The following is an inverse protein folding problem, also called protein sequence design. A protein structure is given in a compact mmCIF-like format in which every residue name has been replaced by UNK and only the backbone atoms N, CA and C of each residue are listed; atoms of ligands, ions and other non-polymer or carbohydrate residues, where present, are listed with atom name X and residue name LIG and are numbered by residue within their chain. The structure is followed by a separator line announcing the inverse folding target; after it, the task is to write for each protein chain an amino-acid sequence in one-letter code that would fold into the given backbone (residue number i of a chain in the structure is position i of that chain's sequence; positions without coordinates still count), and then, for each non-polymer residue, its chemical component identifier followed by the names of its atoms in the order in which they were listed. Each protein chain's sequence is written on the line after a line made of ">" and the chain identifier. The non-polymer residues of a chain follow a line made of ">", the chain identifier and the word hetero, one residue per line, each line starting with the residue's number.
data_IF_795630988675
#
_entry.id   IF_795630988675
#
_cell.length_a   1.000
_cell.length_b   1.000
_cell.length_c   1.000
_cell.angle_alpha   90.00
_cell.angle_beta   90.00
_cell.angle_gamma   90.00
#
_symmetry.space_group_name_H-M   'P 1'
#
loop_
_entity.id
_entity.type
_entity.pdbx_description
1 polymer ?
#
# COMPACT_ATOMS: atom_id res chain seq x y z
N UNK A 1 6.73 -30.41 8.89
CA UNK A 1 7.53 -29.53 8.62
C UNK A 1 7.70 -29.17 7.47
N UNK A 2 7.00 -28.11 6.91
CA UNK A 2 7.43 -27.65 5.49
C UNK A 2 8.29 -26.82 5.89
N UNK A 3 9.22 -26.27 4.50
CA UNK A 3 10.04 -25.96 4.44
C UNK A 3 9.75 -23.92 4.61
N UNK A 4 10.09 -23.60 6.39
CA UNK A 4 10.14 -22.04 5.98
C UNK A 4 11.58 -21.65 5.26
N UNK A 5 11.19 -21.58 4.53
CA UNK A 5 12.15 -20.53 3.07
C UNK A 5 11.87 -19.01 3.36
N UNK A 6 12.70 -18.15 3.33
CA UNK A 6 12.83 -16.55 3.25
C UNK A 6 12.57 -16.60 1.04
N UNK A 7 11.44 -15.92 1.08
CA UNK A 7 10.93 -15.49 -0.19
C UNK A 7 11.40 -14.37 -0.52
N UNK A 8 12.33 -13.89 -1.83
CA UNK A 8 12.70 -12.77 -2.00
C UNK A 8 11.40 -11.48 -2.57
N UNK A 9 11.25 -10.24 -2.44
CA UNK A 9 10.38 -9.63 -2.82
C UNK A 9 10.25 -9.71 -4.73
N UNK A 10 11.13 -9.70 -5.15
CA UNK A 10 11.52 -9.66 -6.53
C UNK A 10 10.35 -8.67 -7.25
N UNK A 11 10.67 -7.76 -7.25
CA UNK A 11 9.56 -6.48 -8.08
C UNK A 11 9.99 -5.28 -8.73
N UNK A 12 11.25 -5.84 -9.00
CA UNK A 12 11.89 -4.37 -10.03
C UNK A 12 11.39 -4.32 -11.48
N UNK A 13 10.43 -3.50 -11.47
CA UNK A 13 9.84 -2.65 -12.79
C UNK A 13 10.74 -3.67 -13.83
N UNK A 14 12.19 -2.73 -14.10
CA UNK A 14 13.11 -2.49 -15.09
C UNK A 14 13.37 -4.25 -15.29
N UNK A 15 13.61 -4.95 -14.44
CA UNK A 15 14.16 -6.58 -14.61
C UNK A 15 12.64 -6.75 -15.13
N UNK A 16 11.53 -6.83 -14.43
CA UNK A 16 10.19 -7.56 -14.68
C UNK A 16 9.80 -6.83 -16.54
N UNK A 17 10.20 -6.05 -17.02
CA UNK A 17 9.87 -5.79 -18.02
C UNK A 17 10.89 -6.19 -19.08
N UNK A 18 12.41 -6.55 -18.42
CA UNK A 18 13.32 -7.22 -19.16
C UNK A 18 13.46 -8.70 -19.41
N UNK A 19 12.20 -9.53 -18.73
CA UNK A 19 12.09 -10.96 -18.42
C UNK A 19 13.17 -11.23 -17.34
N UNK A 20 14.46 -10.52 -16.54
CA UNK A 20 15.48 -10.96 -15.36
C UNK A 20 15.77 -10.78 -14.45
N UNK A 21 14.01 -10.36 -14.55
CA UNK A 21 13.72 -10.42 -12.56
C UNK A 21 13.66 -11.91 -12.08
N UNK A 22 14.63 -11.63 -10.84
CA UNK A 22 14.87 -13.22 -9.72
C UNK A 22 13.19 -13.54 -9.55
N UNK A 23 13.07 -14.67 -9.18
CA UNK A 23 12.08 -15.49 -8.76
C UNK A 23 11.43 -15.00 -6.94
N UNK A 24 10.71 -14.68 -7.08
CA UNK A 24 10.24 -14.44 -5.84
C UNK A 24 8.62 -13.55 -5.79
N UNK A 25 8.00 -12.64 -4.94
CA UNK A 25 6.30 -12.19 -5.03
C UNK A 25 6.04 -11.88 -5.65
N UNK A 26 6.55 -10.49 -5.95
CA UNK A 26 6.49 -10.01 -7.31
C UNK A 26 6.77 -10.40 -8.62
N UNK A 27 7.93 -11.00 -8.87
CA UNK A 27 7.39 -11.94 -10.28
C UNK A 27 6.38 -12.94 -9.94
N UNK A 28 6.10 -13.53 -8.99
CA UNK A 28 4.75 -14.47 -8.77
C UNK A 28 3.61 -13.60 -9.36
N UNK A 29 3.48 -12.56 -8.44
CA UNK A 29 2.43 -11.62 -9.27
C UNK A 29 2.32 -11.20 -10.35
N UNK A 30 3.59 -10.78 -10.83
CA UNK A 30 3.42 -10.37 -12.46
C UNK A 30 3.11 -11.97 -13.35
N UNK A 31 3.70 -13.04 -12.79
CA UNK A 31 3.07 -14.14 -13.74
C UNK A 31 1.64 -14.64 -13.70
N UNK A 32 0.47 -13.75 -12.60
CA UNK A 32 -0.87 -13.74 -12.61
C UNK A 32 -1.47 -13.10 -13.18
N UNK A 33 -0.87 -11.89 -13.06
CA UNK A 33 -1.25 -10.80 -13.95
C UNK A 33 0.48 -10.04 -14.91
N UNK A 34 -0.04 -10.50 -16.42
CA UNK A 34 1.39 -9.81 -16.25
C UNK A 34 1.46 -7.92 -16.62
N UNK A 35 1.37 -7.21 -15.21
CA UNK A 35 1.72 -5.94 -14.90
C UNK A 35 1.97 -5.53 -14.27
N UNK A 36 3.34 -4.75 -15.08
CA UNK A 36 4.55 -4.10 -13.56
C UNK A 36 3.60 -3.35 -12.06
N UNK A 37 2.18 -2.82 -12.17
CA UNK A 37 1.51 -2.10 -11.04
C UNK A 37 1.43 -3.89 -10.62
N UNK A 38 1.15 -4.47 -10.87
CA UNK A 38 0.62 -5.52 -9.98
C UNK A 38 1.45 -6.24 -9.23
N UNK A 39 2.88 -6.36 -9.91
CA UNK A 39 4.04 -7.01 -9.65
C UNK A 39 4.53 -5.82 -7.90
N UNK A 40 4.09 -4.35 -8.65
CA UNK A 40 4.62 -3.53 -7.43
C UNK A 40 3.55 -3.95 -6.39
N UNK A 41 2.34 -4.11 -6.53
CA UNK A 41 1.66 -4.63 -4.62
C UNK A 41 2.30 -5.70 -4.03
N UNK A 42 2.75 -6.36 -4.31
CA UNK A 42 4.11 -6.97 -3.46
C UNK A 42 4.09 -6.51 -2.31
N UNK A 43 5.00 -5.38 -2.58
CA UNK A 43 5.55 -4.62 -1.01
C UNK A 43 4.17 -3.94 -0.11
N UNK A 44 2.97 -3.81 -1.07
CA UNK A 44 1.81 -2.96 0.26
C UNK A 44 1.23 -4.61 0.74
N UNK A 45 1.39 -5.38 -0.12
CA UNK A 45 0.74 -6.93 0.38
C UNK A 45 2.02 -7.69 1.58
N UNK A 46 3.46 -7.45 1.14
CA UNK A 46 4.31 -7.54 2.10
C UNK A 46 4.26 -6.57 3.86
N UNK A 47 3.82 -5.79 3.61
CA UNK A 47 3.54 -4.62 4.78
C UNK A 47 2.05 -5.26 5.17
N UNK A 48 1.12 -5.61 4.80
CA UNK A 48 0.04 -5.63 5.45
C UNK A 48 0.40 -7.18 5.95
N UNK A 49 0.40 -8.20 5.42
CA UNK A 49 1.08 -9.55 5.85
C UNK A 49 2.13 -9.61 6.99
N UNK A 50 2.71 -8.42 7.52
CA UNK A 50 3.43 -8.16 8.23
C UNK A 50 3.00 -7.78 9.51
N UNK A 51 2.54 -6.36 9.63
CA UNK A 51 1.49 -6.08 10.22
C UNK A 51 0.23 -7.75 10.86
N UNK A 52 -0.57 -8.06 10.13
CA UNK A 52 -1.08 -9.10 10.31
C UNK A 52 -0.54 -10.62 10.83
N UNK A 53 0.68 -10.24 11.13
CA UNK A 53 1.49 -11.61 11.83
C UNK A 53 1.53 -12.57 10.78
N UNK A 54 0.90 -13.05 9.70
CA UNK A 54 1.59 -13.78 8.38
C UNK A 54 2.45 -13.79 8.25
N UNK A 55 3.61 -13.09 7.90
CA UNK A 55 5.08 -12.91 7.04
C UNK A 55 5.71 -12.39 8.36
N UNK A 56 6.96 -13.12 8.44
CA UNK A 56 7.95 -12.27 8.88
C UNK A 56 8.74 -11.39 8.24
N UNK A 57 9.77 -10.04 8.14
CA UNK A 57 10.48 -9.61 7.16
C UNK A 57 11.80 -9.79 8.14
N UNK A 58 12.61 -9.59 6.95
CA UNK A 58 14.11 -10.02 7.59
C UNK A 58 14.58 -8.27 8.04
N UNK A 59 14.03 -7.30 8.18
CA UNK A 59 14.61 -6.32 8.47
C UNK A 59 15.56 -5.33 7.38
N UNK A 60 15.61 -5.68 6.29
CA UNK A 60 16.67 -5.29 5.43
C UNK A 60 15.75 -4.00 4.45
N UNK A 61 15.87 -3.22 4.23
CA UNK A 61 15.55 -1.91 2.83
C UNK A 61 15.89 -2.43 1.88
N UNK A 62 17.22 -3.05 1.79
CA UNK A 62 17.20 -3.91 0.45
C UNK A 62 17.55 -5.25 0.44
N UNK A 63 17.36 -5.82 -0.63
CA UNK A 63 17.17 -6.99 -0.85
C UNK A 63 15.95 -8.01 0.27
N UNK A 64 14.91 -7.10 0.90
CA UNK A 64 13.42 -7.46 1.11
C UNK A 64 13.37 -9.27 0.99
N UNK A 65 12.93 -9.86 2.62
CA UNK A 65 12.71 -11.19 2.63
C UNK A 65 11.51 -11.33 3.36
N UNK A 66 10.70 -12.41 2.95
CA UNK A 66 9.29 -12.43 3.82
C UNK A 66 9.65 -14.43 4.04
N UNK A 67 9.05 -14.69 5.18
CA UNK A 67 8.98 -15.65 5.86
C UNK A 67 7.87 -15.88 6.20
N UNK A 68 6.78 -17.31 5.78
CA UNK A 68 5.79 -17.32 6.19
C UNK A 68 5.19 -18.05 7.73
N UNK A 69 4.74 -17.11 8.41
CA UNK A 69 4.56 -17.55 10.17
C UNK A 69 3.58 -18.24 9.98
N UNK A 70 2.12 -18.22 9.50
CA UNK A 70 0.90 -18.47 9.31
C UNK A 70 0.06 -18.69 8.21
N UNK A 71 -0.25 -19.98 8.19
CA UNK A 71 -0.95 -20.41 6.72
C UNK A 71 -2.55 -20.09 6.72
N UNK A 72 -2.95 -19.78 7.93
CA UNK A 72 -3.85 -18.97 8.25
C UNK A 72 -4.14 -17.10 7.92
N UNK A 73 -3.79 -17.40 6.54
CA UNK A 73 -3.61 -15.67 6.39
C UNK A 73 -4.73 -15.04 6.47
N UNK A 74 -6.20 -15.66 6.06
CA UNK A 74 -6.79 -15.25 6.09
C UNK A 74 -7.65 -15.05 7.29
N UNK A 75 -7.63 -15.13 8.17
CA UNK A 75 -8.26 -14.88 9.83
C UNK A 75 -7.02 -13.78 10.47
N UNK A 76 -5.61 -14.20 10.34
CA UNK A 76 -5.09 -13.18 10.48
C UNK A 76 -5.62 -11.56 9.82
N UNK A 77 -5.51 -11.50 8.64
CA UNK A 77 -5.55 -10.21 7.86
C UNK A 77 -7.21 -9.64 8.35
N UNK A 78 -8.16 -10.73 8.48
CA UNK A 78 -9.41 -10.46 8.92
C UNK A 78 -9.12 -9.46 10.11
N UNK A 79 -8.69 -10.33 11.07
CA UNK A 79 -8.27 -9.84 12.63
C UNK A 79 -7.95 -8.66 12.18
N UNK A 80 -6.50 -8.62 11.73
CA UNK A 80 -5.59 -7.03 11.49
C UNK A 80 -6.67 -5.88 11.02
N UNK A 81 -7.59 -5.73 10.05
CA UNK A 81 -8.14 -5.32 9.47
C UNK A 81 -9.44 -4.44 10.65
N UNK A 82 -9.97 -5.71 11.58
CA UNK A 82 -11.04 -5.30 12.45
C UNK A 82 -10.64 -4.53 13.59
N UNK A 83 -9.45 -5.08 13.70
CA UNK A 83 -8.60 -4.32 15.10
C UNK A 83 -8.43 -2.56 14.57
N UNK A 84 -7.85 -2.49 13.37
CA UNK A 84 -7.25 -1.20 12.71
C UNK A 84 -8.50 -0.16 12.55
N UNK A 85 -9.68 -0.77 12.52
CA UNK A 85 -10.75 0.27 13.02
C UNK A 85 -11.74 0.19 13.97
N UNK A 86 -10.62 -0.03 15.04
CA UNK A 86 -10.59 0.46 16.54
C UNK A 86 -10.77 2.36 16.15
N UNK A 87 -11.74 3.40 16.87
CA UNK A 87 -11.98 4.87 16.70
C UNK A 87 -10.73 4.54 17.44
N UNK A 88 -10.41 4.21 18.65
CA UNK A 88 -8.76 4.68 19.04
C UNK A 88 -7.48 4.50 18.34
N UNK A 89 -7.76 3.60 17.11
CA UNK A 89 -6.67 3.62 16.05
C UNK A 89 -6.23 5.01 15.69
N UNK A 90 -7.71 5.09 14.33
CA UNK A 90 -7.76 5.96 13.52
C UNK A 90 -6.78 7.14 13.76
N UNK A 91 -6.94 7.91 15.05
CA UNK A 91 -6.61 9.20 15.71
C UNK A 91 -4.72 8.99 15.60
N UNK A 92 -4.45 7.60 15.93
CA UNK A 92 -3.34 7.23 16.32
C UNK A 92 -2.24 7.17 14.94
N UNK A 93 -3.15 6.59 13.99
CA UNK A 93 -2.16 6.60 12.13
C UNK A 93 -2.24 7.57 11.45
N UNK A 94 -3.28 8.91 11.89
CA UNK A 94 -2.97 9.59 10.91
C UNK A 94 -1.97 10.90 11.94
N UNK A 95 -1.89 10.62 13.10
CA UNK A 95 -0.51 11.47 13.89
C UNK A 95 1.19 10.78 13.64
N UNK A 96 1.17 9.70 13.43
CA UNK A 96 1.98 9.09 12.95
C UNK A 96 2.58 8.80 11.47
N UNK A 97 1.89 9.25 10.67
CA UNK A 97 1.44 9.68 8.87
C UNK A 97 2.04 11.35 9.29
N UNK A 98 1.53 12.02 10.08
CA UNK A 98 2.01 13.76 10.01
C UNK A 98 2.90 14.10 10.77
N UNK A 99 3.67 13.04 11.49
CA UNK A 99 4.75 13.83 12.00
C UNK A 99 5.93 14.52 11.11
N UNK A 100 5.71 15.91 11.62
CA UNK A 100 6.18 17.00 10.06
C UNK A 100 7.60 16.80 10.37
N UNK A 101 8.52 16.42 8.95
CA UNK A 101 10.17 16.90 9.34
C UNK A 101 9.37 18.35 9.54
N UNK A 102 9.62 19.18 10.50
CA UNK A 102 9.60 20.42 10.79
C UNK A 102 11.02 20.38 11.53
N UNK A 103 12.19 21.08 10.17
CA UNK A 103 13.07 22.10 10.40
C UNK A 103 12.74 23.41 11.12
N UNK A 104 12.78 23.53 12.53
CA UNK A 104 12.58 24.58 13.27
C UNK A 104 13.21 26.20 12.28
N UNK A 105 11.93 26.82 12.00
CA UNK A 105 12.13 28.19 11.44
C UNK A 105 10.93 28.95 10.42
N UNK A 106 10.31 28.64 10.15
CA UNK A 106 9.17 28.77 9.25
C UNK A 106 7.98 29.17 10.06
N UNK A 107 7.30 30.20 10.14
CA UNK A 107 6.19 30.92 10.55
C UNK A 107 4.69 30.38 10.41
N UNK A 108 3.68 29.50 10.74
CA UNK A 108 2.55 28.93 10.19
C UNK A 108 1.22 29.76 9.53
N UNK A 109 1.72 31.35 8.97
CA UNK A 109 0.99 32.35 9.08
C UNK A 109 0.76 32.76 7.62
N UNK A 110 1.65 32.24 7.01
CA UNK A 110 1.38 33.19 5.34
C UNK A 110 1.25 32.04 4.10
N UNK A 111 1.41 30.68 4.58
CA UNK A 111 1.31 29.85 3.31
C UNK A 111 -0.25 29.39 3.17
N UNK A 112 -1.46 30.02 3.94
CA UNK A 112 -2.80 29.74 3.83
C UNK A 112 -3.18 30.55 2.43
N UNK A 113 -2.76 31.92 2.57
CA UNK A 113 -3.27 32.52 1.90
C UNK A 113 -3.11 32.75 0.32
N UNK A 114 -2.04 31.98 0.03
CA UNK A 114 -1.99 32.26 -1.50
C UNK A 114 -2.09 31.08 -2.27
N UNK A 115 -3.26 30.15 -2.07
CA UNK A 115 -3.29 28.99 -2.69
C UNK A 115 -5.08 28.53 -2.57
N UNK A 116 -5.94 29.85 -2.08
CA UNK A 116 -7.28 29.55 -1.99
C UNK A 116 -8.23 30.62 -2.85
N UNK A 117 -7.62 31.18 -3.80
CA UNK A 117 -8.34 31.78 -4.92
C UNK A 117 -8.46 31.24 -6.56
N UNK A 118 -7.52 30.05 -6.72
CA UNK A 118 -7.38 29.70 -8.01
C UNK A 118 -8.59 27.89 -8.37
N UNK A 119 -8.80 26.93 -6.89
CA UNK A 119 -9.83 26.02 -7.45
C UNK A 119 -10.77 25.65 -6.86
N UNK A 120 -11.62 26.50 -6.59
CA UNK A 120 -13.15 26.31 -6.30
C UNK A 120 -14.51 25.72 -7.46
N UNK A 121 -14.24 26.35 -8.57
CA UNK A 121 -15.39 25.57 -9.90
C UNK A 121 -14.95 24.55 -10.14
N UNK A 122 -14.23 24.40 -10.25
CA UNK A 122 -13.94 23.05 -11.52
C UNK A 122 -13.93 21.41 -10.64
N UNK A 123 -13.55 21.43 -9.82
CA UNK A 123 -13.74 20.30 -8.54
C UNK A 123 -14.85 19.24 -7.88
N UNK A 124 -15.58 20.25 -7.73
CA UNK A 124 -16.75 19.50 -7.17
C UNK A 124 -17.71 19.01 -8.40
N UNK A 125 -17.51 19.50 -9.75
CA UNK A 125 -18.45 18.37 -11.10
C UNK A 125 -16.97 17.55 -11.38
N UNK A 126 -16.19 17.59 -11.13
CA UNK A 126 -15.36 16.59 -11.82
C UNK A 126 -15.52 15.45 -10.68
N UNK A 127 -15.70 15.47 -9.30
CA UNK A 127 -15.66 14.34 -8.31
C UNK A 127 -16.82 13.62 -8.31
N UNK A 128 -18.16 14.30 -8.74
CA UNK A 128 -19.52 13.84 -8.94
C UNK A 128 -19.10 13.04 -10.34
N UNK A 129 -18.75 13.55 -11.67
CA UNK A 129 -19.05 12.40 -12.17
C UNK A 129 -17.63 11.19 -12.25
N UNK A 130 -16.69 11.27 -11.85
CA UNK A 130 -15.76 10.08 -11.15
C UNK A 130 -16.64 9.10 -10.39
N UNK A 131 -17.59 9.47 -9.33
CA UNK A 131 -18.86 8.45 -8.43
C UNK A 131 -19.88 7.85 -9.81
N UNK A 132 -20.45 8.51 -10.56
CA UNK A 132 -21.08 7.92 -11.10
C UNK A 132 -20.78 7.48 -12.17
N UNK A 133 -19.57 7.26 -12.82
CA UNK A 133 -18.60 6.59 -13.86
C UNK A 133 -18.58 5.43 -12.94
N UNK A 134 -18.16 5.09 -12.05
CA UNK A 134 -17.44 4.47 -11.38
C UNK A 134 -18.72 3.00 -10.69
N UNK A 135 -20.02 3.47 -9.83
CA UNK A 135 -20.97 2.55 -10.08
C UNK A 135 -21.86 1.88 -10.96
N UNK A 136 -22.04 2.87 -12.52
CA UNK A 136 -22.11 2.15 -13.25
C UNK A 136 -21.74 1.27 -14.31
N UNK A 137 -20.24 0.81 -13.83
CA UNK A 137 -19.71 -0.29 -14.66
C UNK A 137 -19.97 -1.56 -13.78
N UNK A 138 -20.25 -1.68 -12.61
CA UNK A 138 -20.43 -2.70 -11.53
C UNK A 138 -21.99 -3.22 -11.95
N UNK A 139 -22.70 -2.33 -12.07
CA UNK A 139 -24.40 -2.77 -12.43
C UNK A 139 -24.95 -2.49 -13.64
N UNK A 140 -24.19 -3.83 -14.20
CA UNK A 140 -25.00 -4.36 -15.63
C UNK A 140 -25.71 -5.33 -15.30
N UNK A 141 -26.49 -5.37 -15.49
CA UNK A 141 -27.65 -6.94 -16.23
C UNK A 141 -27.18 -7.79 -17.09
#
# INVERSE_FOLDING_TARGET
>A
MEDREWKTLANNAAKLCMGTEKDGIGKSLYKLRPEVSYAQLSSQLGAIFYQAGVWEWNEQKRGMKFLLLSENWQEKTTEYYRDSLSPEDEAAFFDNILEPVFEPGLELGEIVKSKKQQNQEGQSKSIQNIEQMKLSAFFRD
#
